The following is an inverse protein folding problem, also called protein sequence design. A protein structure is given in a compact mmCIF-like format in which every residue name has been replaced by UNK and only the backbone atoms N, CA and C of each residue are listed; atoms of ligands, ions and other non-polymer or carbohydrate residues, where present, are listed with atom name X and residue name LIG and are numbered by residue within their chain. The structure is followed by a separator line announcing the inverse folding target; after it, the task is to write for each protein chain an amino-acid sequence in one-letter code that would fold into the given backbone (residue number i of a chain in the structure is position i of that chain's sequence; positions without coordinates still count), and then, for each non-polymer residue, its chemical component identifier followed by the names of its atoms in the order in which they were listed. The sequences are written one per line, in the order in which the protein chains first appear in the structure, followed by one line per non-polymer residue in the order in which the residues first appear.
data_IF_452319097499
#
_entry.id   IF_452319097499
#
_cell.length_a   1.000
_cell.length_b   1.000
_cell.length_c   1.000
_cell.angle_alpha   90.00
_cell.angle_beta   90.00
_cell.angle_gamma   90.00
#
_symmetry.space_group_name_H-M   'P 1'
#
loop_
_entity.id
_entity.type
_entity.pdbx_description
1 polymer ?
#
# COMPACT_ATOMS: atom_id res chain seq x y z
N UNK A 1 50.19 -36.81 12.68
CA UNK A 1 48.77 -36.08 12.52
C UNK A 1 48.73 -34.88 12.00
N UNK A 2 48.45 -34.50 10.83
CA UNK A 2 48.11 -33.44 10.15
C UNK A 2 47.11 -32.38 10.45
N UNK A 3 47.44 -31.37 10.95
CA UNK A 3 46.47 -30.33 11.76
C UNK A 3 45.29 -29.64 11.37
N UNK A 4 44.84 -31.00 10.96
CA UNK A 4 42.81 -30.10 10.55
C UNK A 4 41.92 -29.14 10.53
N UNK A 5 43.33 -28.43 11.92
CA UNK A 5 42.30 -27.36 12.88
C UNK A 5 41.83 -25.95 11.53
N UNK A 6 43.05 -25.92 10.51
CA UNK A 6 42.57 -25.00 9.25
C UNK A 6 41.38 -24.86 8.97
N UNK A 7 41.05 -26.55 8.32
CA UNK A 7 39.37 -26.20 7.40
C UNK A 7 38.36 -26.11 8.11
N UNK A 8 38.63 -26.94 9.52
CA UNK A 8 37.47 -26.40 10.38
C UNK A 8 37.15 -25.08 10.50
N UNK A 9 37.95 -24.23 11.11
CA UNK A 9 37.99 -22.53 11.20
C UNK A 9 37.61 -21.84 9.73
N UNK A 10 38.23 -22.44 8.91
CA UNK A 10 37.64 -22.02 7.87
C UNK A 10 36.15 -21.87 7.35
N UNK A 11 35.57 -23.61 7.44
CA UNK A 11 34.03 -23.82 7.75
C UNK A 11 33.20 -22.80 8.61
N UNK A 12 33.88 -23.22 9.61
CA UNK A 12 33.07 -21.98 10.91
C UNK A 12 32.70 -20.89 10.62
N UNK A 13 34.04 -19.66 9.80
CA UNK A 13 34.25 -18.65 9.58
C UNK A 13 32.98 -18.45 8.76
N UNK A 14 32.86 -19.26 7.47
CA UNK A 14 31.77 -19.03 6.37
C UNK A 14 30.14 -18.92 7.18
N UNK A 15 30.22 -20.16 7.75
CA UNK A 15 29.19 -20.43 8.48
C UNK A 15 28.34 -19.05 9.02
N UNK A 16 29.75 -18.58 10.08
CA UNK A 16 28.95 -17.45 10.88
C UNK A 16 28.81 -16.36 10.16
N UNK A 17 29.58 -15.97 8.45
CA UNK A 17 29.08 -14.90 7.83
C UNK A 17 28.13 -14.87 6.84
N UNK A 18 27.51 -16.63 6.45
CA UNK A 18 25.76 -17.22 6.31
C UNK A 18 25.14 -16.78 7.37
N UNK A 19 25.54 -17.01 8.53
CA UNK A 19 24.10 -16.71 9.63
C UNK A 19 24.51 -15.78 9.75
N UNK A 20 25.40 -14.56 9.96
CA UNK A 20 24.91 -13.73 9.80
C UNK A 20 24.38 -12.39 8.57
N UNK A 21 24.43 -13.33 7.50
CA UNK A 21 23.51 -12.94 6.24
C UNK A 21 22.32 -13.10 6.63
N UNK A 22 21.92 -14.13 7.30
CA UNK A 22 20.43 -14.36 7.31
C UNK A 22 20.19 -13.57 8.24
N UNK A 23 20.79 -13.38 9.58
CA UNK A 23 19.97 -12.60 10.16
C UNK A 23 19.58 -11.05 10.28
N UNK A 24 20.75 -10.35 9.01
CA UNK A 24 20.68 -9.15 8.90
C UNK A 24 19.57 -9.26 7.81
N UNK A 25 19.13 -10.22 6.79
CA UNK A 25 17.88 -10.43 5.74
C UNK A 25 17.03 -10.45 7.04
N UNK A 26 16.66 -11.22 7.77
CA UNK A 26 15.91 -12.14 8.33
C UNK A 26 14.66 -9.86 9.18
N UNK A 27 15.94 -9.52 9.25
CA UNK A 27 16.06 -7.97 10.00
C UNK A 27 15.33 -7.26 9.35
N UNK A 28 15.91 -7.07 8.06
CA UNK A 28 15.70 -6.14 6.89
C UNK A 28 13.90 -6.49 6.97
N UNK A 29 13.49 -8.21 6.74
CA UNK A 29 12.07 -8.48 6.57
C UNK A 29 11.31 -8.31 7.97
N UNK A 30 12.25 -8.34 9.21
CA UNK A 30 11.21 -7.92 10.04
C UNK A 30 11.21 -6.39 10.40
N UNK A 31 11.99 -5.17 9.95
CA UNK A 31 11.66 -4.12 9.66
C UNK A 31 10.78 -3.53 9.39
N UNK A 32 9.82 -4.46 8.06
CA UNK A 32 8.82 -3.72 7.12
C UNK A 32 7.49 -3.92 7.99
N UNK A 33 7.63 -4.36 9.01
CA UNK A 33 6.31 -5.20 9.79
C UNK A 33 6.48 -6.72 9.71
N UNK A 34 7.17 -7.47 11.05
CA UNK A 34 7.00 -9.09 10.98
C UNK A 34 6.42 -9.87 9.93
N UNK A 35 6.79 -11.00 9.73
CA UNK A 35 5.96 -12.13 8.78
C UNK A 35 4.57 -12.28 9.17
N UNK A 36 4.17 -11.14 8.58
CA UNK A 36 2.49 -11.98 8.28
C UNK A 36 2.23 -13.15 7.37
N UNK A 37 1.30 -13.66 8.10
CA UNK A 37 1.02 -15.32 7.32
C UNK A 37 0.85 -14.75 6.09
N UNK A 38 1.63 -15.97 5.17
CA UNK A 38 1.17 -16.26 3.75
C UNK A 38 -0.37 -15.38 3.38
N UNK A 39 -0.72 -14.51 3.09
CA UNK A 39 -1.79 -13.80 3.16
C UNK A 39 -2.62 -14.99 2.33
N UNK A 40 -3.44 -15.96 3.04
CA UNK A 40 -4.36 -17.11 2.54
C UNK A 40 -5.69 -16.36 2.46
N UNK A 41 -5.72 -15.12 1.96
CA UNK A 41 -6.30 -14.14 1.30
C UNK A 41 -6.68 -14.88 -0.07
N UNK A 42 -8.27 -14.38 -0.56
CA UNK A 42 -9.10 -15.07 -1.64
C UNK A 42 -8.18 -14.28 -3.00
N UNK A 43 -8.05 -14.38 -4.09
CA UNK A 43 -7.69 -13.65 -4.91
C UNK A 43 -7.89 -12.28 -5.22
N UNK A 44 -9.46 -12.06 -5.16
CA UNK A 44 -10.08 -11.02 -4.90
C UNK A 44 -9.91 -9.81 -3.65
N UNK A 45 -9.23 -10.35 -3.05
CA UNK A 45 -9.06 -9.40 -1.86
C UNK A 45 -7.70 -9.02 -1.74
N UNK A 46 -7.11 -9.15 -2.77
CA UNK A 46 -5.68 -8.92 -3.01
C UNK A 46 -5.80 -7.37 -3.35
N UNK A 47 -4.34 -6.58 -2.69
CA UNK A 47 -4.53 -5.31 -3.71
C UNK A 47 -4.56 -4.80 -4.81
N UNK A 48 -3.78 -5.60 -5.77
CA UNK A 48 -3.41 -5.60 -7.03
C UNK A 48 -4.83 -6.21 -8.09
N UNK A 49 -5.92 -6.84 -7.02
CA UNK A 49 -7.06 -7.52 -7.87
C UNK A 49 -7.73 -6.60 -9.01
N UNK A 50 -7.75 -5.46 -9.02
CA UNK A 50 -8.20 -4.79 -9.45
C UNK A 50 -7.28 -3.46 -10.66
N UNK A 51 -6.12 -4.28 -10.48
CA UNK A 51 -5.26 -3.77 -11.38
C UNK A 51 -5.83 -3.49 -13.00
N UNK A 52 -6.22 -4.49 -13.26
CA UNK A 52 -6.77 -4.57 -14.51
C UNK A 52 -7.86 -3.44 -15.24
N UNK A 53 -8.17 -2.91 -13.70
CA UNK A 53 -9.21 -1.79 -13.65
C UNK A 53 -8.70 -0.27 -14.11
N UNK A 54 -7.40 -0.34 -14.12
CA UNK A 54 -6.46 0.90 -14.05
C UNK A 54 -6.61 1.46 -15.38
N UNK A 55 -6.38 2.32 -15.43
CA UNK A 55 -6.75 3.18 -17.10
C UNK A 55 -5.20 4.09 -17.10
N UNK A 56 -4.79 3.65 -18.39
CA UNK A 56 -3.66 4.64 -18.80
C UNK A 56 -4.32 6.26 -18.82
N UNK A 57 -3.73 7.34 -17.84
CA UNK A 57 -4.17 8.57 -17.93
C UNK A 57 -3.19 9.36 -19.15
N UNK A 58 -2.95 8.52 -20.18
CA UNK A 58 -2.24 8.82 -21.52
C UNK A 58 -3.21 8.52 -22.59
N UNK A 59 -4.23 7.59 -22.42
CA UNK A 59 -5.16 6.99 -23.44
C UNK A 59 -6.08 8.12 -23.44
N UNK A 60 -6.63 8.76 -24.90
CA UNK A 60 -6.83 9.30 -25.48
C UNK A 60 -8.89 9.07 -24.52
N UNK A 61 -9.30 9.63 -23.57
CA UNK A 61 -10.00 9.57 -22.44
C UNK A 61 -11.43 9.11 -23.19
N UNK A 62 -11.44 7.98 -23.26
CA UNK A 62 -12.99 7.35 -23.84
C UNK A 62 -12.88 6.50 -21.93
N UNK A 63 -13.65 7.26 -20.99
CA UNK A 63 -14.64 6.58 -20.06
C UNK A 63 -15.38 5.51 -20.59
N UNK A 64 -15.82 4.63 -19.56
CA UNK A 64 -16.33 3.20 -20.37
C UNK A 64 -17.66 3.76 -20.94
N UNK A 65 -17.76 3.23 -22.25
CA UNK A 65 -18.79 3.37 -22.94
C UNK A 65 -19.99 2.38 -22.15
N UNK A 66 -19.83 1.68 -21.06
CA UNK A 66 -20.70 1.46 -20.10
C UNK A 66 -21.61 2.27 -19.16
N UNK A 67 -23.19 2.18 -19.40
CA UNK A 67 -23.79 2.76 -18.41
C UNK A 67 -22.94 3.05 -16.42
N UNK A 68 -23.14 3.98 -16.34
CA UNK A 68 -22.69 3.80 -14.61
C UNK A 68 -23.39 3.03 -13.72
N UNK A 69 -22.77 2.24 -13.14
CA UNK A 69 -24.10 1.33 -11.99
C UNK A 69 -23.63 2.31 -10.42
N UNK A 70 -22.65 3.25 -10.35
CA UNK A 70 -23.48 4.39 -9.03
C UNK A 70 -23.13 5.23 -9.36
N UNK A 71 -24.05 5.90 -8.41
CA UNK A 71 -24.98 7.18 -8.51
C UNK A 71 -24.41 8.77 -8.01
N UNK A 72 -23.08 8.24 -7.55
CA UNK A 72 -21.73 9.32 -7.08
C UNK A 72 -21.42 9.63 -8.21
N UNK A 73 -21.36 11.49 -8.54
CA UNK A 73 -20.89 12.19 -9.30
C UNK A 73 -19.73 13.18 -8.86
N UNK A 74 -18.47 13.21 -10.05
CA UNK A 74 -17.66 13.90 -9.39
C UNK A 74 -17.88 14.83 -10.78
N UNK A 75 -18.46 16.29 -10.39
CA UNK A 75 -18.89 17.08 -11.86
C UNK A 75 -17.95 18.50 -11.59
N UNK A 76 -16.87 17.95 -10.77
CA UNK A 76 -16.24 19.82 -10.15
C UNK A 76 -14.76 18.61 -9.78
N UNK A 77 -13.32 19.12 -9.45
CA UNK A 77 -12.18 18.62 -9.15
C UNK A 77 -12.66 18.54 -7.68
N UNK A 78 -12.00 17.67 -7.03
CA UNK A 78 -12.23 17.43 -5.95
C UNK A 78 -11.47 17.03 -5.10
N UNK A 79 -10.88 17.81 -4.20
CA UNK A 79 -9.43 17.00 -2.95
C UNK A 79 -10.07 16.64 -1.44
N UNK A 80 -9.81 15.46 -1.30
CA UNK A 80 -10.26 14.34 -0.41
C UNK A 80 -8.91 14.27 0.54
N UNK A 81 -9.00 14.69 2.02
CA UNK A 81 -7.74 14.17 2.86
C UNK A 81 -8.14 13.85 3.80
N UNK A 82 -7.81 12.07 4.05
CA UNK A 82 -7.89 10.81 4.86
C UNK A 82 -7.05 10.81 5.36
N UNK A 83 -7.77 10.45 7.11
CA UNK A 83 -6.30 9.93 8.25
C UNK A 83 -6.56 8.56 7.76
N UNK A 84 -4.91 8.10 7.83
CA UNK A 84 -4.30 6.92 7.15
C UNK A 84 -4.29 6.30 9.01
N UNK A 85 -4.70 4.78 9.07
CA UNK A 85 -4.35 4.07 10.34
C UNK A 85 -4.20 2.98 10.30
N UNK A 86 -3.51 2.19 10.83
CA UNK A 86 -3.24 0.29 11.27
C UNK A 86 -3.98 0.54 12.66
N UNK A 87 -5.20 -0.20 12.35
CA UNK A 87 -5.93 -1.13 13.86
C UNK A 87 -6.01 0.50 14.01
N UNK A 88 -5.84 0.97 15.12
CA UNK A 88 -6.33 2.42 16.03
C UNK A 88 -5.30 3.29 16.18
N UNK A 89 -4.14 3.03 15.55
CA UNK A 89 -2.79 4.14 15.70
C UNK A 89 -2.80 4.33 13.87
N UNK A 90 -2.65 5.86 14.53
CA UNK A 90 -2.31 6.99 13.31
C UNK A 90 -1.01 6.85 12.43
N UNK A 91 -1.04 6.69 10.91
CA UNK A 91 -0.06 5.88 10.25
C UNK A 91 -0.07 7.70 9.28
N UNK A 92 -0.37 8.77 9.55
CA UNK A 92 -0.09 10.06 8.38
C UNK A 92 -1.77 10.14 7.51
N UNK A 93 -1.39 11.08 6.86
CA UNK A 93 -2.51 11.65 5.80
C UNK A 93 -2.48 11.08 4.19
N UNK A 94 -3.16 10.36 3.40
CA UNK A 94 -3.58 11.01 2.26
C UNK A 94 -4.38 11.70 2.27
N UNK A 95 -3.84 12.43 0.94
CA UNK A 95 -4.09 13.60 0.04
C UNK A 95 -4.67 12.57 -1.03
N UNK A 96 -6.17 13.00 -1.41
CA UNK A 96 -6.45 12.26 -2.92
C UNK A 96 -7.11 13.56 -4.16
N UNK A 97 -6.85 13.56 -5.00
CA UNK A 97 -7.45 14.50 -5.84
C UNK A 97 -8.54 13.71 -7.02
N UNK A 98 -9.18 14.47 -7.50
CA UNK A 98 -10.06 13.24 -8.15
C UNK A 98 -10.62 14.46 -9.32
N UNK A 99 -10.41 14.54 -10.33
CA UNK A 99 -11.05 15.56 -11.56
C UNK A 99 -12.47 14.98 -12.26
N UNK A 100 -13.20 15.25 -12.50
CA UNK A 100 -14.31 15.17 -13.44
C UNK A 100 -14.47 14.49 -14.73
N UNK A 101 -13.59 13.98 -15.31
CA UNK A 101 -12.65 12.92 -16.35
C UNK A 101 -12.77 11.68 -14.98
N UNK A 102 -12.86 11.45 -14.53
CA UNK A 102 -12.24 9.80 -13.56
C UNK A 102 -11.29 9.40 -13.22
N UNK A 103 -10.15 10.32 -13.51
CA UNK A 103 -8.49 10.06 -13.25
C UNK A 103 -9.17 10.63 -11.84
N UNK A 104 -7.49 9.70 -11.26
CA UNK A 104 -7.10 10.36 -9.82
C UNK A 104 -5.62 10.75 -9.57
N UNK A 105 -5.20 11.31 -8.63
CA UNK A 105 -4.00 11.36 -8.34
C UNK A 105 -3.94 11.83 -6.66
N UNK A 106 -2.55 11.28 -6.21
CA UNK A 106 -2.64 11.33 -4.80
C UNK A 106 -1.37 11.10 -4.10
N UNK A 107 -1.24 11.80 -2.97
CA UNK A 107 0.12 11.59 -1.96
C UNK A 107 -0.44 11.23 -0.38
N UNK A 108 0.48 10.16 0.09
CA UNK A 108 0.47 9.83 1.61
C UNK A 108 1.91 10.23 1.73
N UNK A 109 1.88 10.61 2.98
CA UNK A 109 3.02 10.88 3.80
C UNK A 109 2.72 10.53 5.32
N UNK A 110 3.37 9.67 6.29
CA UNK A 110 3.20 8.89 6.74
C UNK A 110 5.08 8.97 8.04
N UNK A 111 4.82 9.56 9.74
CA UNK A 111 5.41 9.25 10.17
C UNK A 111 5.39 8.85 11.65
N UNK A 112 6.40 7.58 11.84
CA UNK A 112 6.27 7.09 13.53
C UNK A 112 6.52 6.40 13.43
N UNK A 113 7.01 5.92 15.20
CA UNK A 113 7.86 4.91 15.60
C UNK A 113 7.63 3.62 16.08
N UNK A 114 8.40 2.70 16.21
CA UNK A 114 7.78 1.16 16.88
C UNK A 114 9.13 0.58 16.91
N UNK A 115 9.16 0.02 18.15
CA UNK A 115 10.11 -0.77 18.78
C UNK A 115 11.46 0.67 18.47
N UNK A 116 12.61 0.27 18.22
CA UNK A 116 14.01 0.78 17.95
C UNK A 116 14.25 1.06 16.39
N UNK A 117 13.10 1.73 16.07
CA UNK A 117 13.10 1.99 14.33
C UNK A 117 12.12 3.12 14.14
N UNK A 118 12.43 3.99 13.74
CA UNK A 118 11.50 5.29 13.23
C UNK A 118 11.47 4.95 11.59
N UNK A 119 10.23 5.10 11.50
CA UNK A 119 9.85 5.32 9.75
C UNK A 119 9.18 6.78 9.55
N UNK A 120 9.46 6.64 7.89
CA UNK A 120 8.97 8.00 7.46
C UNK A 120 8.95 7.30 6.16
N UNK A 121 7.78 7.64 5.60
CA UNK A 121 6.89 6.91 4.03
C UNK A 121 6.08 7.70 3.51
N UNK A 122 6.64 7.76 2.29
CA UNK A 122 6.21 9.01 1.16
C UNK A 122 5.78 8.28 0.14
N UNK A 123 4.57 8.53 -0.60
CA UNK A 123 4.01 8.14 -1.65
C UNK A 123 3.43 8.76 -2.50
N UNK A 124 3.56 8.31 -3.84
CA UNK A 124 2.38 9.17 -5.04
C UNK A 124 1.83 8.35 -5.75
N UNK A 125 0.59 8.36 -5.71
CA UNK A 125 -0.33 7.61 -7.04
C UNK A 125 -0.92 8.38 -8.42
N UNK A 126 -1.14 7.46 -8.51
CA UNK A 126 -2.08 7.73 -9.79
C UNK A 126 -2.95 6.39 -10.19
N UNK A 127 -4.34 6.88 -10.79
CA UNK A 127 -5.63 5.74 -10.32
C UNK A 127 -6.25 6.56 -11.42
N UNK A 128 -7.89 6.05 -11.57
CA UNK A 128 -9.05 6.27 -11.53
C UNK A 128 -10.04 5.69 -10.43
N UNK A 129 -11.59 6.38 -11.09
CA UNK A 129 -12.99 5.91 -10.38
C UNK A 129 -13.52 4.81 -11.57
N UNK A 130 -14.11 3.99 -10.83
CA UNK A 130 -14.75 2.62 -11.77
C UNK A 130 -16.43 3.17 -11.63
N UNK A 131 -17.20 3.71 -12.43
CA UNK A 131 -18.50 4.08 -11.94
C UNK A 131 -19.35 3.00 -12.89
N UNK A 132 -18.51 1.84 -13.17
CA UNK A 132 -19.12 0.56 -13.57
C UNK A 132 -18.97 -0.79 -12.41
N UNK A 133 -18.61 -0.51 -11.69
CA UNK A 133 -18.19 -1.62 -10.45
C UNK A 133 -19.16 -1.04 -9.74
N UNK A 134 -19.60 -2.05 -8.73
CA UNK A 134 -20.50 -2.10 -7.53
C UNK A 134 -19.76 -2.00 -6.51
N UNK A 135 -19.94 -1.65 -5.63
CA UNK A 135 -19.46 -1.56 -4.27
C UNK A 135 -20.60 -3.08 -3.53
N UNK A 136 -19.95 -3.33 -2.59
CA UNK A 136 -20.70 -4.34 -1.93
C UNK A 136 -20.86 -3.69 -0.69
N UNK A 137 -22.43 -4.17 -0.07
CA UNK A 137 -23.07 -4.19 1.35
C UNK A 137 -21.59 -5.31 2.17
N UNK A 138 -21.27 -4.67 3.54
CA UNK A 138 -21.24 -6.03 4.63
C UNK A 138 -21.83 -7.17 4.37
N UNK A 139 -23.09 -6.94 4.07
CA UNK A 139 -23.78 -8.75 3.93
C UNK A 139 -24.04 -9.16 2.17
N UNK A 140 -23.20 -8.34 1.41
CA UNK A 140 -22.58 -8.36 0.28
C UNK A 140 -23.34 -7.98 -1.24
N UNK A 141 -24.53 -7.30 -0.65
CA UNK A 141 -25.06 -6.67 -1.52
C UNK A 141 -25.07 -5.99 -2.15
N UNK A 142 -24.84 -5.02 -3.80
CA UNK A 142 -24.78 -4.43 -4.47
C UNK A 142 -25.27 -3.02 -4.10
N UNK A 143 -24.03 -2.15 -3.56
CA UNK A 143 -24.38 -0.59 -3.37
C UNK A 143 -23.59 0.42 -4.30
N UNK A 144 -25.03 1.00 -4.68
CA UNK A 144 -25.02 2.18 -5.75
C UNK A 144 -24.91 3.44 -5.08
N UNK A 145 -24.71 3.39 -3.91
CA UNK A 145 -24.14 5.03 -3.10
C UNK A 145 -23.16 5.54 -2.70
N UNK A 146 -22.31 4.41 -3.57
CA UNK A 146 -20.65 4.22 -3.56
C UNK A 146 -20.21 4.58 -4.88
N UNK A 147 -18.99 5.17 -4.93
CA UNK A 147 -17.98 5.58 -6.37
C UNK A 147 -17.13 4.54 -6.09
N UNK A 148 -16.49 3.46 -6.59
CA UNK A 148 -15.01 2.52 -6.42
C UNK A 148 -14.37 3.56 -7.56
N UNK A 149 -13.06 3.47 -6.28
CA UNK A 149 -11.65 4.05 -7.24
C UNK A 149 -10.87 3.03 -6.84
N UNK A 150 -9.53 3.04 -7.73
CA UNK A 150 -8.05 2.34 -7.65
C UNK A 150 -7.30 3.44 -8.04
N UNK A 151 -6.12 3.11 -6.84
CA UNK A 151 -4.69 4.02 -7.43
C UNK A 151 -3.62 2.98 -7.05
N UNK A 152 -2.53 3.62 -8.15
CA UNK A 152 -1.24 3.15 -7.85
C UNK A 152 -0.10 3.65 -7.72
N UNK A 153 1.12 3.46 -7.23
CA UNK A 153 2.30 3.88 -7.55
C UNK A 153 3.28 3.58 -6.55
N UNK A 154 4.00 4.34 -6.07
CA UNK A 154 5.45 4.20 -5.64
C UNK A 154 5.30 4.72 -4.15
N UNK A 155 6.29 4.05 -3.26
CA UNK A 155 6.60 4.49 -2.05
C UNK A 155 8.13 4.46 -2.19
N UNK A 156 8.69 5.52 -1.14
CA UNK A 156 10.00 5.87 -0.40
C UNK A 156 9.53 5.43 0.96
N UNK A 157 10.32 4.35 1.82
CA UNK A 157 10.34 4.20 3.08
C UNK A 157 11.62 4.54 3.63
N UNK A 158 11.64 5.26 4.53
CA UNK A 158 13.21 5.19 5.05
C UNK A 158 12.91 4.90 6.69
N UNK A 159 13.66 4.54 6.97
CA UNK A 159 13.90 3.26 8.26
C UNK A 159 15.21 4.04 8.98
N UNK A 160 14.97 4.54 10.04
CA UNK A 160 15.90 5.17 10.76
C UNK A 160 16.29 3.90 12.46
N UNK A 161 17.27 3.00 12.34
CA UNK A 161 17.27 2.70 13.62
C UNK A 161 17.77 3.97 14.23
N UNK A 162 16.84 3.63 16.54
CA UNK A 162 17.11 4.56 17.09
C UNK A 162 18.38 4.02 17.94
N UNK A 163 19.09 3.56 17.90
CA UNK A 163 20.10 3.03 18.76
C UNK A 163 21.32 3.42 17.75
N UNK A 164 21.85 2.90 16.57
CA UNK A 164 22.84 3.29 16.04
C UNK A 164 22.55 3.96 15.22
N UNK A 165 21.85 4.77 14.68
CA UNK A 165 21.25 5.66 13.77
C UNK A 165 21.47 5.65 12.23
N UNK A 166 21.99 4.12 12.02
CA UNK A 166 21.73 3.59 10.72
C UNK A 166 20.52 3.61 10.00
N UNK A 167 20.30 4.24 8.76
CA UNK A 167 19.08 4.26 7.51
C UNK A 167 19.16 3.66 6.46
N UNK A 168 18.32 2.92 6.10
CA UNK A 168 17.92 1.97 5.03
C UNK A 168 16.10 2.53 4.09
N UNK A 169 16.71 2.70 2.87
CA UNK A 169 16.11 3.03 2.31
C UNK A 169 15.37 1.70 1.75
N UNK A 170 14.10 1.52 1.68
CA UNK A 170 13.09 0.44 1.25
C UNK A 170 12.33 1.36 -0.03
N UNK A 171 11.80 0.50 -1.10
CA UNK A 171 10.78 1.18 -2.07
C UNK A 171 10.27 -0.18 -2.34
N UNK A 172 9.05 0.44 -2.83
CA UNK A 172 7.97 -0.44 -3.61
C UNK A 172 6.52 0.51 -4.31
N UNK A 173 5.84 -0.81 -4.28
CA UNK A 173 4.51 -0.27 -4.36
C UNK A 173 3.78 -0.12 -3.77
N UNK A 174 2.76 1.13 -4.19
CA UNK A 174 1.36 1.10 -3.26
C UNK A 174 0.29 1.01 -4.14
N UNK A 175 -0.40 0.19 -3.43
CA UNK A 175 -1.82 0.41 -3.98
C UNK A 175 -3.03 1.11 -3.29
N UNK A 176 -3.76 1.40 -3.61
CA UNK A 176 -5.72 2.36 -2.92
C UNK A 176 -6.50 1.69 -3.12
N UNK A 177 -7.08 1.08 -2.82
CA UNK A 177 -8.12 0.59 -2.68
C UNK A 177 -9.33 1.57 -2.32
N UNK A 178 -10.31 2.19 -3.11
CA UNK A 178 -11.20 2.95 -2.11
C UNK A 178 -12.69 2.84 -2.79
N UNK A 179 -13.57 3.26 -1.50
CA UNK A 179 -14.83 4.17 -1.93
C UNK A 179 -15.55 5.66 -1.78
N UNK A 180 -15.95 6.30 -2.45
CA UNK A 180 -16.54 7.75 -2.15
C UNK A 180 -17.66 7.43 -1.96
N UNK A 181 -17.76 8.41 -1.60
CA UNK A 181 -19.59 8.53 -1.35
C UNK A 181 -20.52 9.99 -1.75
N UNK A 182 -21.45 10.26 -1.73
CA UNK A 182 -22.44 10.92 -1.91
C UNK A 182 -22.43 12.35 -1.22
N UNK A 183 -21.39 12.17 0.00
CA UNK A 183 -21.07 13.33 0.98
C UNK A 183 -19.12 13.80 0.43
N UNK A 184 -19.10 12.91 -1.30
CA UNK A 184 -17.57 12.90 -1.12
C UNK A 184 -16.64 12.74 -0.46
N UNK A 185 -17.10 11.97 0.89
CA UNK A 185 -16.77 11.35 1.90
C UNK A 185 -15.69 9.99 1.50
N UNK A 186 -14.43 9.63 1.58
CA UNK A 186 -13.72 8.55 1.20
C UNK A 186 -13.41 7.42 2.42
N UNK A 187 -13.39 6.21 2.12
CA UNK A 187 -12.53 5.33 3.07
C UNK A 187 -12.45 4.19 2.01
N UNK A 188 -11.05 3.55 2.20
CA UNK A 188 -10.91 2.26 1.62
C UNK A 188 -9.11 1.86 2.68
N UNK A 189 -8.48 1.20 1.99
CA UNK A 189 -7.27 0.53 1.96
C UNK A 189 -6.09 1.10 0.99
N UNK A 190 -5.05 1.28 2.02
CA UNK A 190 -3.43 1.69 1.09
C UNK A 190 -2.88 0.40 1.37
N UNK A 191 -2.47 -0.11 0.39
CA UNK A 191 -1.87 -1.93 0.88
C UNK A 191 -0.18 -1.57 -0.15
N UNK A 192 0.99 -1.82 0.89
CA UNK A 192 2.47 -1.47 0.51
C UNK A 192 2.74 -2.61 -0.08
N UNK A 193 3.44 -3.15 -1.07
CA UNK A 193 4.18 -4.58 -1.07
C UNK A 193 5.23 -4.08 -2.42
N UNK A 194 6.49 -4.73 -1.95
CA UNK A 194 7.30 -4.76 -2.35
C UNK A 194 7.89 -5.99 -3.72
N UNK A 195 6.76 -7.30 -3.74
CA UNK A 195 6.55 -8.15 -4.82
C UNK A 195 5.59 -8.95 -4.61
N UNK A 196 4.31 -8.20 -4.48
CA UNK A 196 2.93 -9.00 -4.89
C UNK A 196 3.12 -10.67 -4.48
N UNK A 197 3.73 -10.77 -3.33
CA UNK A 197 3.45 -12.32 -2.32
C UNK A 197 3.33 -11.96 -1.03
N UNK A 198 3.34 -10.49 -0.74
CA UNK A 198 3.45 -10.00 0.94
C UNK A 198 2.36 -8.94 0.65
N UNK A 199 2.20 -8.36 1.72
CA UNK A 199 1.57 -6.69 1.66
C UNK A 199 1.12 -6.52 3.16
N UNK A 200 1.34 -5.08 3.25
CA UNK A 200 0.73 -4.22 4.55
C UNK A 200 -0.41 -3.45 4.48
N UNK A 201 -1.30 -3.35 4.55
CA UNK A 201 -3.05 -2.85 4.53
C UNK A 201 -3.04 -2.04 5.97
N UNK A 202 -3.20 -0.64 5.18
CA UNK A 202 -3.61 0.47 6.21
C UNK A 202 -5.06 0.93 6.19
N UNK A 203 -5.77 1.30 7.16
CA UNK A 203 -7.11 1.63 6.40
C UNK A 203 -7.10 3.18 6.44
N UNK A 204 -8.16 3.55 5.61
CA UNK A 204 -7.97 5.37 5.79
C UNK A 204 -9.26 5.47 5.84
N UNK A 205 -9.88 6.65 6.40
CA UNK A 205 -11.47 7.58 6.29
C UNK A 205 -10.75 9.12 6.62
N UNK A 206 -12.07 9.82 5.91
CA UNK A 206 -11.71 11.17 5.47
C UNK A 206 -13.53 11.60 5.75
N UNK A 207 -13.44 12.93 6.55
CA UNK A 207 -14.66 12.99 6.89
C UNK A 207 -15.02 14.39 6.11
N UNK A 208 -16.13 14.68 5.62
CA UNK A 208 -17.05 15.93 4.54
C UNK A 208 -16.38 16.74 4.81
#
# INVERSE_FOLDING_TARGET
MKNNRSGFVAILGLLIVVAIGFIIYYLQFASLGGPGPRSHEKPEDQPWARESSLKDPNAKATLTTAAPKSTVKITQPLTVQALVSSSADPRGTLTLHFDPNGFLTGTWTCKYSYTHAAYNITASVTGNTDPTALANTPDGKPDRSKLVFIARGTYDQHVTNLESGEKILNKGTLYINGLLDSSHSATGKVSLTGSKNWHVDYTFKSTP
#
